data_IF_258376090409
#
_entry.id   IF_258376090409
#
_cell.length_a   1.000
_cell.length_b   1.000
_cell.length_c   1.000
_cell.angle_alpha   90.00
_cell.angle_beta   90.00
_cell.angle_gamma   90.00
#
_symmetry.space_group_name_H-M   'P 1'
#
loop_
_entity.id
_entity.type
_entity.pdbx_description
1 polymer ?
#
# COMPACT_ATOMS: atom_id res chain seq x y z
N UNK A 1 17.67 6.46 -18.43
CA UNK A 1 16.76 7.30 -17.32
C UNK A 1 17.51 6.61 -16.29
N UNK A 2 17.78 7.10 -15.42
CA UNK A 2 17.54 6.67 -13.79
C UNK A 2 16.22 7.14 -12.92
N UNK A 3 16.37 6.31 -12.18
CA UNK A 3 14.74 6.93 -11.01
C UNK A 3 15.15 7.91 -10.23
N UNK A 4 16.24 8.20 -10.24
CA UNK A 4 16.76 9.72 -9.57
C UNK A 4 16.19 10.98 -10.82
N UNK A 5 15.81 10.72 -11.43
CA UNK A 5 15.30 11.90 -12.67
C UNK A 5 13.89 12.01 -12.49
N UNK A 6 12.98 11.08 -11.83
CA UNK A 6 11.78 11.00 -11.69
C UNK A 6 11.10 12.19 -11.02
N UNK A 7 9.93 12.75 -11.23
CA UNK A 7 9.46 14.17 -10.57
C UNK A 7 9.27 13.23 -9.35
N UNK A 8 8.95 13.55 -7.85
CA UNK A 8 9.05 13.54 -6.22
C UNK A 8 7.57 12.63 -6.62
N UNK A 9 6.63 14.08 -7.23
CA UNK A 9 5.19 13.81 -7.18
C UNK A 9 4.27 12.71 -8.21
N UNK A 10 5.27 12.17 -9.30
CA UNK A 10 4.83 11.19 -9.88
C UNK A 10 5.62 9.94 -8.77
N UNK A 11 6.56 9.68 -8.59
CA UNK A 11 6.61 8.51 -7.47
C UNK A 11 5.38 8.27 -6.87
N UNK A 12 5.48 9.26 -5.80
CA UNK A 12 3.87 9.37 -4.73
C UNK A 12 3.05 8.67 -5.55
N UNK A 13 2.71 9.21 -6.68
CA UNK A 13 1.14 8.68 -7.02
C UNK A 13 1.21 6.78 -7.41
N UNK A 14 2.68 6.72 -7.58
CA UNK A 14 2.94 5.59 -7.71
C UNK A 14 2.69 4.75 -6.52
N UNK A 15 3.29 5.25 -5.39
CA UNK A 15 3.45 4.55 -3.88
C UNK A 15 2.04 4.30 -3.57
N UNK A 16 1.19 5.60 -3.46
CA UNK A 16 0.03 5.94 -2.88
C UNK A 16 -1.33 4.24 -3.65
N UNK A 17 -0.88 4.33 -4.87
CA UNK A 17 -1.56 3.07 -5.54
C UNK A 17 -1.64 1.51 -5.25
N UNK A 18 -0.28 1.58 -5.66
CA UNK A 18 0.72 -0.06 -5.00
C UNK A 18 0.33 0.03 -3.90
N UNK A 19 1.02 0.30 -2.63
CA UNK A 19 0.48 0.33 -1.30
C UNK A 19 -1.12 -0.10 -1.42
N UNK A 20 -1.94 0.75 -1.49
CA UNK A 20 -3.34 0.43 -1.90
C UNK A 20 -3.30 -0.81 -2.35
N UNK A 21 -3.37 -1.34 -3.02
CA UNK A 21 -3.45 -2.28 -3.87
C UNK A 21 -2.59 -3.53 -3.68
N UNK A 22 -1.82 -3.43 -2.69
CA UNK A 22 -0.68 -4.33 -2.37
C UNK A 22 0.01 -5.30 -3.60
N UNK A 23 0.45 -4.52 -4.57
CA UNK A 23 1.02 -4.88 -5.56
C UNK A 23 1.86 -5.54 -5.34
N UNK A 24 1.91 -7.02 -6.40
CA UNK A 24 2.99 -8.40 -5.83
C UNK A 24 4.19 -7.90 -6.77
N UNK A 25 4.04 -7.64 -7.99
CA UNK A 25 4.86 -7.51 -9.00
C UNK A 25 4.83 -5.81 -9.48
N UNK A 26 5.41 -4.58 -8.62
CA UNK A 26 5.95 -3.56 -8.99
C UNK A 26 7.17 -3.37 -9.27
N UNK A 27 7.75 -3.74 -10.20
CA UNK A 27 8.95 -3.31 -11.07
C UNK A 27 8.96 -1.90 -11.46
N UNK A 28 10.61 -1.91 -12.44
CA UNK A 28 10.41 -0.76 -12.73
C UNK A 28 10.07 -0.68 -14.77
N UNK A 29 10.30 -1.82 -14.67
CA UNK A 29 9.87 -2.37 -16.15
C UNK A 29 7.82 -2.32 -16.15
N UNK A 30 7.12 -2.12 -15.50
CA UNK A 30 5.83 -1.88 -15.28
C UNK A 30 5.64 -0.52 -15.59
N UNK A 31 6.48 0.60 -15.37
CA UNK A 31 6.41 1.80 -15.33
C UNK A 31 6.38 2.78 -16.67
N UNK A 32 5.90 3.14 -17.34
CA UNK A 32 6.09 3.60 -18.62
C UNK A 32 6.52 5.51 -18.40
N UNK A 33 7.49 5.59 -19.23
CA UNK A 33 7.74 7.22 -18.75
C UNK A 33 7.08 7.78 -20.46
N UNK A 34 6.23 9.09 -20.17
CA UNK A 34 5.72 10.12 -20.73
C UNK A 34 6.64 10.60 -20.71
N UNK A 35 6.67 12.22 -21.78
CA UNK A 35 6.87 13.59 -21.54
C UNK A 35 5.28 14.59 -22.14
N UNK A 36 4.73 15.10 -21.32
CA UNK A 36 3.93 16.28 -21.51
C UNK A 36 4.25 17.39 -21.61
N UNK A 37 3.58 18.42 -22.28
CA UNK A 37 3.83 19.65 -22.71
C UNK A 37 5.25 19.94 -22.44
N UNK A 38 6.01 20.90 -22.25
CA UNK A 38 7.01 21.58 -21.62
C UNK A 38 8.68 20.93 -21.69
N UNK A 39 8.06 19.29 -21.60
CA UNK A 39 8.94 17.88 -20.94
C UNK A 39 9.12 17.74 -19.69
N UNK A 40 7.92 17.94 -18.87
CA UNK A 40 7.59 17.21 -17.96
C UNK A 40 7.44 15.72 -18.32
N UNK A 41 7.99 15.02 -17.01
CA UNK A 41 8.04 13.71 -17.36
C UNK A 41 6.81 13.00 -16.16
N UNK A 42 6.05 12.34 -16.83
CA UNK A 42 4.90 11.56 -16.64
C UNK A 42 5.11 10.67 -16.28
N UNK A 43 4.74 9.38 -15.15
CA UNK A 43 4.87 8.16 -15.12
C UNK A 43 3.58 7.67 -14.86
N UNK A 44 3.66 6.34 -15.69
CA UNK A 44 2.21 5.54 -16.10
C UNK A 44 2.58 4.43 -15.78
N UNK A 45 1.99 3.49 -14.21
CA UNK A 45 2.00 2.46 -14.28
C UNK A 45 1.03 1.92 -14.90
N UNK A 46 1.32 0.63 -15.37
CA UNK A 46 0.72 -0.43 -16.01
C UNK A 46 1.11 -1.41 -15.40
N UNK A 47 0.36 -2.57 -16.18
CA UNK A 47 0.30 -4.20 -15.61
C UNK A 47 0.09 -4.43 -14.59
N UNK A 48 -1.32 -4.31 -13.64
CA UNK A 48 -2.05 -4.26 -12.41
C UNK A 48 -2.44 -5.79 -12.22
N UNK A 49 -2.15 -6.74 -12.92
CA UNK A 49 -2.45 -7.77 -12.89
C UNK A 49 -2.32 -8.70 -11.77
N UNK A 50 -1.02 -8.47 -10.95
CA UNK A 50 -0.82 -8.98 -9.49
C UNK A 50 -1.20 -7.87 -8.65
N UNK A 51 -2.20 -7.24 -8.45
CA UNK A 51 -2.70 -6.73 -7.23
C UNK A 51 -4.01 -7.34 -6.58
N UNK A 52 -4.19 -7.03 -5.29
CA UNK A 52 -4.91 -7.75 -4.53
C UNK A 52 -4.98 -8.89 -4.38
N UNK A 53 -3.78 -9.32 -3.69
CA UNK A 53 -3.82 -10.55 -3.63
C UNK A 53 -4.07 -11.00 -1.97
N UNK A 54 -4.51 -12.56 -2.18
CA UNK A 54 -4.98 -12.80 -1.13
C UNK A 54 -4.72 -12.69 0.36
N UNK A 55 -3.02 -12.34 0.24
CA UNK A 55 -2.37 -12.11 1.59
C UNK A 55 -0.99 -11.19 1.45
N UNK A 56 -0.23 -10.59 2.11
CA UNK A 56 0.69 -9.74 1.89
C UNK A 56 2.48 -10.47 1.74
N UNK A 57 2.51 -12.22 1.58
CA UNK A 57 3.62 -12.52 1.33
C UNK A 57 4.46 -12.44 -0.01
N UNK A 58 3.41 -11.87 -1.20
CA UNK A 58 4.45 -11.70 -2.44
C UNK A 58 4.45 -10.02 -2.69
N UNK A 59 4.01 -9.36 -1.68
CA UNK A 59 4.14 -7.80 -2.01
C UNK A 59 5.32 -7.15 -2.26
N UNK A 60 5.62 -7.01 -3.42
CA UNK A 60 6.97 -6.18 -3.75
C UNK A 60 7.20 -4.98 -4.46
N UNK A 61 7.89 -4.06 -4.13
CA UNK A 61 8.02 -2.63 -4.52
C UNK A 61 9.47 -2.35 -5.32
N UNK A 62 9.71 -1.90 -6.35
CA UNK A 62 11.09 -1.40 -7.00
C UNK A 62 11.23 -0.10 -6.40
N UNK A 63 10.63 0.87 -6.16
CA UNK A 63 10.55 1.97 -6.07
C UNK A 63 10.89 2.18 -4.53
N UNK A 64 11.08 1.06 -3.45
CA UNK A 64 11.21 1.13 -1.85
C UNK A 64 13.07 1.76 -2.26
N UNK A 65 13.68 1.76 -3.27
CA UNK A 65 14.99 1.89 -3.53
C UNK A 65 14.91 3.28 -4.11
N UNK A 66 14.23 3.83 -4.51
CA UNK A 66 14.50 5.60 -5.01
C UNK A 66 13.94 6.43 -4.02
N UNK A 67 15.07 7.26 -4.40
CA UNK A 67 15.12 8.36 -3.98
C UNK A 67 13.71 9.30 -2.79
N UNK A 68 13.15 9.25 -3.86
CA UNK A 68 11.69 9.79 -3.85
C UNK A 68 11.25 9.35 -2.80
N UNK A 69 10.70 7.79 -2.28
CA UNK A 69 10.18 7.31 -1.27
C UNK A 69 10.80 7.56 0.14
N UNK A 70 11.36 7.77 -0.21
CA UNK A 70 12.42 8.75 0.97
C UNK A 70 11.86 9.83 1.77
N UNK A 71 10.98 10.81 0.62
CA UNK A 71 11.06 11.92 1.10
C UNK A 71 9.68 11.74 1.35
N UNK A 72 8.95 12.68 2.46
CA UNK A 72 7.30 12.35 2.89
C UNK A 72 6.19 12.93 1.85
N UNK A 73 5.49 12.50 2.31
CA UNK A 73 4.35 12.93 0.69
C UNK A 73 3.92 14.31 1.09
N UNK A 74 3.58 15.56 0.30
CA UNK A 74 2.96 16.23 -0.12
C UNK A 74 1.51 16.65 0.77
N UNK A 75 1.43 17.65 1.45
CA UNK A 75 -0.41 18.22 1.68
C UNK A 75 -1.06 17.57 1.05
N UNK A 76 -1.32 17.96 -0.10
CA UNK A 76 -2.07 17.67 -1.34
C UNK A 76 -2.22 16.02 -1.33
N UNK A 77 -0.91 15.16 -1.21
CA UNK A 77 -0.88 13.92 -1.38
C UNK A 77 -1.61 13.20 -0.11
N UNK A 78 -1.36 13.77 1.10
CA UNK A 78 -1.95 13.62 2.52
C UNK A 78 -3.55 13.54 2.26
N UNK A 79 -4.05 14.76 1.86
CA UNK A 79 -5.38 14.63 1.79
C UNK A 79 -6.38 14.05 0.71
N UNK A 80 -5.11 13.70 -0.30
CA UNK A 80 -6.09 12.93 -1.21
C UNK A 80 -6.09 10.96 0.08
N UNK A 81 -4.85 11.03 0.72
CA UNK A 81 -4.81 10.09 1.34
C UNK A 81 -6.04 9.52 1.85
N UNK A 82 -5.79 10.84 3.09
CA UNK A 82 -7.23 10.67 3.81
C UNK A 82 -8.67 11.26 3.41
N UNK A 83 -8.70 10.95 2.15
CA UNK A 83 -9.99 10.86 1.47
C UNK A 83 -10.73 9.58 1.10
N UNK A 84 -9.34 8.51 1.05
CA UNK A 84 -9.58 7.15 0.53
C UNK A 84 -10.67 5.93 1.28
N UNK A 85 -11.29 5.40 0.94
CA UNK A 85 -12.64 4.79 1.71
C UNK A 85 -12.49 2.83 0.63
N UNK A 86 -12.31 2.23 1.71
CA UNK A 86 -11.93 1.27 0.73
C UNK A 86 -13.16 0.33 0.37
N UNK A 87 -14.02 0.37 1.26
CA UNK A 87 -15.41 0.14 1.22
C UNK A 87 -16.31 0.73 -0.12
N UNK A 88 -15.89 1.62 -0.55
CA UNK A 88 -16.32 2.54 -1.73
C UNK A 88 -15.76 1.66 -3.33
N UNK A 89 -14.34 1.45 -2.66
CA UNK A 89 -13.62 1.22 -3.69
C UNK A 89 -14.17 -0.15 -3.98
N UNK A 90 -14.65 -1.33 -2.89
CA UNK A 90 -15.18 -2.70 -3.47
C UNK A 90 -16.30 -2.41 -4.13
N UNK A 91 -17.02 -1.49 -3.43
CA UNK A 91 -18.23 -0.96 -4.22
C UNK A 91 -18.43 -0.94 -5.88
N UNK A 92 -17.46 -0.29 -5.83
CA UNK A 92 -17.16 0.63 -7.12
C UNK A 92 -16.48 -0.80 -8.08
N UNK A 93 -15.63 -1.87 -7.64
CA UNK A 93 -15.31 -2.84 -8.25
C UNK A 93 -16.51 -3.23 -8.86
N UNK A 94 -17.12 -4.18 -7.51
CA UNK A 94 -18.50 -4.76 -7.75
C UNK A 94 -19.56 -4.01 -8.91
N UNK A 95 -19.34 -2.67 -8.79
CA UNK A 95 -20.19 -2.08 -9.87
C UNK A 95 -20.00 -2.22 -11.30
N UNK A 96 -18.33 -2.48 -11.72
CA UNK A 96 -18.21 -2.91 -12.83
C UNK A 96 -17.99 -4.47 -12.99
N UNK A 97 -18.44 -5.21 -12.57
CA UNK A 97 -19.07 -6.91 -12.55
C UNK A 97 -17.93 -7.55 -11.36
N UNK A 98 -16.69 -6.81 -10.78
CA UNK A 98 -15.99 -8.00 -10.56
C UNK A 98 -16.35 -7.90 -8.48
N UNK A 99 -17.19 -9.44 -8.21
CA UNK A 99 -17.27 -9.34 -6.96
C UNK A 99 -15.59 -10.34 -6.37
N UNK A 100 -14.81 -9.22 -5.27
CA UNK A 100 -13.96 -9.30 -4.77
C UNK A 100 -13.80 -10.53 -3.72
N UNK A 101 -13.14 -11.28 -3.99
CA UNK A 101 -12.76 -12.12 -3.35
C UNK A 101 -12.72 -12.03 -1.41
N UNK A 102 -13.34 -12.45 -0.82
CA UNK A 102 -13.49 -12.19 0.88
C UNK A 102 -11.96 -11.63 1.16
N UNK A 103 -11.17 -12.83 1.25
CA UNK A 103 -9.67 -12.32 1.31
C UNK A 103 -8.69 -11.00 0.42
N UNK A 104 -9.33 -10.66 -0.87
CA UNK A 104 -8.65 -10.01 -1.26
C UNK A 104 -9.29 -8.38 -0.90
N UNK A 105 -10.45 -8.47 -0.10
CA UNK A 105 -11.33 -7.13 0.23
C UNK A 105 -10.85 -7.34 1.44
N UNK A 106 -10.70 -8.05 2.08
CA UNK A 106 -9.87 -7.67 3.09
C UNK A 106 -8.07 -6.98 3.13
N UNK A 107 -7.47 -7.76 2.15
CA UNK A 107 -6.27 -7.34 2.08
C UNK A 107 -6.21 -5.48 1.63
N UNK A 108 -7.14 -5.40 0.82
CA UNK A 108 -7.41 -4.08 0.28
C UNK A 108 -7.57 -3.00 1.64
N UNK A 109 -8.74 -3.35 2.52
CA UNK A 109 -9.02 -2.52 4.15
C UNK A 109 -7.61 -2.31 4.71
N UNK A 110 -7.15 -3.59 4.89
CA UNK A 110 -5.78 -3.12 5.93
C UNK A 110 -5.12 -2.37 4.80
N UNK A 111 -4.53 -2.92 3.75
CA UNK A 111 -3.24 -1.45 2.92
C UNK A 111 -3.88 -0.35 3.14
N UNK A 112 -5.11 0.00 2.97
CA UNK A 112 -5.65 1.52 3.20
C UNK A 112 -5.48 1.95 3.94
N UNK A 113 -5.45 0.62 5.32
CA UNK A 113 -5.82 1.48 6.58
C UNK A 113 -4.29 1.66 7.21
N UNK A 114 -3.23 0.77 6.86
CA UNK A 114 -2.12 1.55 6.97
C UNK A 114 -1.18 2.47 6.06
N UNK A 115 -1.91 2.62 4.53
CA UNK A 115 -1.60 3.73 4.15
C UNK A 115 -2.24 4.93 5.04
N UNK A 116 -3.38 4.94 5.56
CA UNK A 116 -3.56 6.03 5.92
C UNK A 116 -3.25 6.30 7.43
N UNK A 117 -3.20 5.49 7.99
CA UNK A 117 -2.59 5.71 9.70
C UNK A 117 -0.83 6.09 9.36
N UNK A 118 -0.54 5.45 8.48
CA UNK A 118 1.25 5.66 7.90
C UNK A 118 0.90 7.42 7.80
N UNK A 119 0.70 7.56 6.56
CA UNK A 119 0.73 8.89 6.07
C UNK A 119 0.43 10.07 7.47
N UNK A 120 -0.56 9.86 7.99
CA UNK A 120 -1.32 10.47 9.10
C UNK A 120 -0.11 11.27 10.04
N UNK A 121 1.09 10.08 10.67
CA UNK A 121 1.92 9.93 11.33
C UNK A 121 2.98 10.75 10.51
N UNK A 122 2.97 10.81 9.69
CA UNK A 122 4.33 11.73 8.44
C UNK A 122 5.13 10.66 8.08
N UNK A 123 5.53 9.19 8.20
CA UNK A 123 6.18 8.51 7.65
C UNK A 123 5.95 8.49 6.11
N UNK A 124 7.16 8.32 5.68
CA UNK A 124 7.24 8.32 3.94
C UNK A 124 6.77 6.65 3.45
N UNK A 125 6.65 6.80 2.04
CA UNK A 125 6.32 5.83 1.15
C UNK A 125 7.58 4.64 1.53
N UNK A 126 8.65 4.71 1.93
CA UNK A 126 9.49 4.01 2.21
C UNK A 126 9.74 3.40 3.19
N UNK A 127 9.11 4.18 4.65
CA UNK A 127 8.86 3.42 5.67
C UNK A 127 7.46 2.14 5.73
N UNK A 128 6.48 3.10 4.67
CA UNK A 128 5.22 2.01 4.94
C UNK A 128 5.22 1.28 4.16
N UNK A 129 5.82 0.87 2.63
CA UNK A 129 5.81 0.08 1.76
C UNK A 129 6.77 -1.22 2.43
N UNK A 130 7.97 -0.59 2.83
CA UNK A 130 8.99 -1.70 3.97
C UNK A 130 8.54 -2.44 4.53
N UNK A 131 6.90 -2.00 5.27
CA UNK A 131 6.42 -2.92 6.33
C UNK A 131 5.70 -3.86 5.62
N UNK A 132 5.18 -3.72 4.07
CA UNK A 132 4.75 -4.98 3.46
C UNK A 132 5.43 -5.94 2.71
N UNK A 133 6.94 -5.45 2.51
CA UNK A 133 7.43 -6.21 1.29
C UNK A 133 8.76 -7.40 2.46
N UNK A 134 8.99 -8.53 2.40
CA UNK A 134 9.39 -9.23 3.13
C UNK A 134 10.87 -8.97 2.61
N UNK A 135 11.69 -8.90 3.80
CA UNK A 135 13.17 -8.84 3.39
C UNK A 135 14.24 -10.36 2.81
N UNK A 136 13.11 -11.00 3.00
CA UNK A 136 13.98 -12.70 2.19
C UNK A 136 12.66 -13.37 2.24
N UNK A 137 12.37 -14.33 1.39
CA UNK A 137 11.63 -15.50 1.44
C UNK A 137 10.99 -16.25 2.81
N UNK A 138 12.18 -16.31 3.49
CA UNK A 138 11.66 -16.72 4.66
C UNK A 138 11.74 -15.70 6.03
N UNK A 139 11.71 -14.26 5.90
CA UNK A 139 11.19 -13.64 6.86
C UNK A 139 10.22 -12.94 6.68
N UNK A 140 8.89 -12.73 7.09
CA UNK A 140 7.37 -12.80 6.95
C UNK A 140 7.53 -10.99 7.33
N UNK A 141 6.59 -10.58 6.62
CA UNK A 141 6.90 -8.91 6.61
C UNK A 141 6.18 -8.71 7.66
N UNK A 142 6.39 -7.08 7.96
CA UNK A 142 5.38 -6.57 9.37
C UNK A 142 3.95 -6.75 9.02
N UNK A 143 3.44 -6.28 7.39
CA UNK A 143 1.99 -6.86 7.62
C UNK A 143 1.75 -7.54 7.86
N UNK A 144 2.41 -8.99 7.27
CA UNK A 144 1.87 -10.45 7.84
C UNK A 144 2.04 -10.97 8.93
N UNK A 145 2.67 -10.28 9.89
CA UNK A 145 2.99 -10.39 11.44
C UNK A 145 1.41 -9.82 11.78
N UNK A 146 1.36 -8.82 11.90
CA UNK A 146 0.49 -7.85 12.04
C UNK A 146 -1.26 -9.05 11.84
N UNK A 147 -1.66 -9.23 10.60
CA UNK A 147 -2.40 -9.82 10.48
C UNK A 147 -2.37 -11.33 10.94
N UNK A 148 -1.71 -12.03 11.69
CA UNK A 148 -1.58 -13.08 12.15
C UNK A 148 -1.64 -13.06 13.54
N UNK A 149 -0.92 -11.73 14.03
CA UNK A 149 -1.21 -11.57 15.82
C UNK A 149 -2.91 -11.14 15.85
N UNK A 150 -3.40 -10.42 14.58
CA UNK A 150 -4.84 -10.62 15.12
C UNK A 150 -5.53 -11.40 15.07
N UNK A 151 -5.41 -12.23 13.60
CA UNK A 151 -5.91 -13.57 13.74
C UNK A 151 -6.02 -14.46 15.07
N UNK A 152 -4.97 -14.28 15.94
CA UNK A 152 -4.31 -15.39 17.14
C UNK A 152 -4.93 -14.74 18.32
N UNK A 153 -5.21 -13.45 18.18
CA UNK A 153 -6.48 -12.66 19.31
C UNK A 153 -8.08 -12.72 19.01
N UNK A 154 -7.97 -13.16 17.73
CA UNK A 154 -9.78 -13.38 18.01
C UNK A 154 -9.84 -14.51 18.15
N UNK A 155 -11.34 -14.87 18.91
CA UNK A 155 -11.90 -15.91 18.82
C UNK A 155 -12.53 -16.47 17.34
N UNK A 156 -13.02 -17.91 17.31
CA UNK A 156 -12.95 -18.48 15.57
C UNK A 156 -14.09 -17.90 15.48
N UNK A 157 -14.60 -17.40 14.30
CA UNK A 157 -16.21 -16.89 14.02
C UNK A 157 -16.35 -15.29 14.43
N UNK A 158 -15.26 -14.49 14.86
CA UNK A 158 -15.68 -13.29 14.94
C UNK A 158 -15.70 -12.20 13.84
N UNK A 159 -16.64 -11.71 13.88
CA UNK A 159 -16.94 -10.84 12.47
C UNK A 159 -15.80 -10.05 11.55
N UNK A 160 -16.20 -9.94 10.81
CA UNK A 160 -14.82 -9.27 9.78
C UNK A 160 -14.63 -8.03 10.17
N UNK A 161 -15.15 -7.05 10.74
CA UNK A 161 -15.40 -5.28 11.46
C UNK A 161 -14.39 -5.88 12.91
N UNK A 162 -14.70 -6.77 13.33
CA UNK A 162 -13.60 -7.14 15.04
C UNK A 162 -12.47 -7.37 14.54
N UNK A 163 -12.59 -8.52 13.79
CA UNK A 163 -11.10 -8.66 13.22
C UNK A 163 -9.86 -7.35 12.48
N UNK A 164 -10.52 -6.46 11.92
CA UNK A 164 -9.88 -5.25 11.17
C UNK A 164 -10.15 -4.78 12.66
N UNK A 165 -10.56 -4.70 13.55
CA UNK A 165 -10.36 -3.44 14.49
C UNK A 165 -9.06 -4.14 15.71
N UNK A 166 -9.05 -5.20 15.20
CA UNK A 166 -7.72 -6.17 16.14
C UNK A 166 -6.59 -5.60 15.41
N UNK A 167 -6.69 -5.96 14.23
CA UNK A 167 -5.86 -5.37 13.47
C UNK A 167 -5.55 -3.62 12.93
N UNK A 168 -6.22 -3.14 13.31
CA UNK A 168 -6.44 -1.61 13.77
C UNK A 168 -5.51 -1.14 14.69
N UNK A 169 -5.77 -2.11 15.83
CA UNK A 169 -5.09 -1.82 17.06
C UNK A 169 -3.32 -2.05 17.00
N UNK A 170 -3.28 -3.16 16.57
CA UNK A 170 -1.57 -4.12 16.55
C UNK A 170 -0.83 -2.74 15.63
N UNK A 171 -1.81 -2.91 14.12
CA UNK A 171 -0.89 -1.80 13.72
C UNK A 171 -0.68 -0.26 14.21
N UNK A 172 -1.20 0.03 15.35
CA UNK A 172 -1.44 1.33 15.90
C UNK A 172 0.14 1.11 16.42
N UNK A 173 -0.01 0.24 17.29
CA UNK A 173 1.59 -0.28 18.33
C UNK A 173 2.41 -0.17 17.48
N UNK A 174 2.60 -0.66 16.12
CA UNK A 174 3.76 -0.95 15.24
C UNK A 174 4.30 0.34 14.76
N UNK A 175 3.41 0.99 14.31
CA UNK A 175 3.58 2.29 13.90
C UNK A 175 3.82 3.59 14.90
N UNK A 176 3.48 3.30 16.01
CA UNK A 176 3.92 4.54 16.94
C UNK A 176 5.69 3.98 17.52
N UNK A 177 6.00 2.80 17.43
CA UNK A 177 7.62 2.23 17.70
C UNK A 177 8.37 3.02 16.26
N UNK A 178 7.38 3.41 15.18
CA UNK A 178 8.62 3.85 13.86
C UNK A 178 8.27 5.49 13.74
N UNK A 179 7.39 5.88 14.16
CA UNK A 179 7.14 7.88 14.51
C UNK A 179 8.39 8.38 15.25
N UNK A 180 9.10 9.08 15.00
CA UNK A 180 9.91 10.31 15.44
C UNK A 180 9.51 10.35 16.84
#
# INVERSE_FOLDING_TARGET
>A
MGPRAFPVDEVHKITVLDIRLANADRHAGNILVSKEGEGQLVLIPIDHGYCLPENFEDCTFDWLYWPQAKISYSPDTIDYIRSLDAEKDIELLKFHGWNLPLECARTLRISTMLLKKGAERGLTPFIIGSMMCRETLKKESVMEQIVQEAQESVLPGTSEAAFLEAVSMIMDRRLDELSP
#
